data_IF_091916689029
#
_entry.id   IF_091916689029
#
_cell.length_a   1.000
_cell.length_b   1.000
_cell.length_c   1.000
_cell.angle_alpha   90.00
_cell.angle_beta   90.00
_cell.angle_gamma   90.00
#
_symmetry.space_group_name_H-M   'P 1'
#
loop_
_entity.id
_entity.type
_entity.pdbx_description
1 polymer ?
#
# COMPACT_ATOMS: atom_id res chain seq x y z
N UNK A 1 14.45 25.30 -19.48
CA UNK A 1 14.12 23.75 -18.45
C UNK A 1 12.87 23.64 -18.71
N UNK A 2 11.67 23.99 -18.02
CA UNK A 2 10.31 23.07 -18.02
C UNK A 2 9.63 23.67 -19.76
N UNK A 3 9.72 24.74 -20.04
CA UNK A 3 9.76 24.93 -21.39
C UNK A 3 10.05 23.80 -22.67
N UNK A 4 11.23 23.44 -22.32
CA UNK A 4 12.10 22.42 -23.41
C UNK A 4 11.92 20.92 -23.46
N UNK A 5 11.31 20.29 -21.98
CA UNK A 5 10.66 19.38 -21.96
C UNK A 5 9.14 19.48 -22.52
N UNK A 6 8.35 20.60 -22.39
CA UNK A 6 7.08 20.64 -23.18
C UNK A 6 7.30 20.46 -24.45
N UNK A 7 7.94 21.34 -25.16
CA UNK A 7 7.60 21.19 -26.52
C UNK A 7 8.55 20.11 -27.19
N UNK A 8 9.11 19.40 -26.17
CA UNK A 8 9.80 18.14 -26.78
C UNK A 8 9.02 16.89 -26.27
N UNK A 9 8.45 16.53 -25.52
CA UNK A 9 7.72 15.53 -25.12
C UNK A 9 6.63 16.15 -24.45
N UNK A 10 5.34 16.00 -25.02
CA UNK A 10 4.09 16.61 -24.77
C UNK A 10 3.23 15.69 -23.54
N UNK A 11 3.90 14.45 -23.92
CA UNK A 11 3.15 13.29 -22.61
C UNK A 11 3.79 13.61 -21.17
N UNK A 12 4.82 14.51 -20.95
CA UNK A 12 5.92 14.51 -19.86
C UNK A 12 5.73 15.77 -18.85
N UNK A 13 4.63 16.53 -19.42
CA UNK A 13 4.18 17.93 -18.53
C UNK A 13 3.86 17.44 -16.78
N UNK A 14 4.18 18.41 -16.21
CA UNK A 14 4.09 18.32 -14.63
C UNK A 14 4.34 16.91 -13.84
N UNK A 15 5.28 16.03 -14.50
CA UNK A 15 5.75 15.15 -14.12
C UNK A 15 7.59 15.15 -14.00
N UNK A 16 8.26 14.32 -12.66
CA UNK A 16 9.20 14.70 -12.69
C UNK A 16 10.06 14.01 -14.12
N UNK A 17 11.36 14.39 -14.54
CA UNK A 17 11.65 13.96 -15.44
C UNK A 17 12.53 12.36 -15.11
N UNK A 18 12.07 11.69 -16.07
CA UNK A 18 12.61 10.30 -15.84
C UNK A 18 12.84 9.81 -17.20
N UNK A 19 14.18 8.95 -17.78
CA UNK A 19 14.39 9.04 -19.02
C UNK A 19 14.11 8.12 -19.53
N UNK A 20 13.55 7.04 -19.45
CA UNK A 20 12.68 5.62 -19.93
C UNK A 20 11.46 6.66 -20.25
N UNK A 21 10.72 7.27 -19.75
CA UNK A 21 9.67 8.27 -19.75
C UNK A 21 9.64 8.93 -21.03
N UNK A 22 10.44 9.67 -21.25
CA UNK A 22 11.16 10.50 -22.69
C UNK A 22 11.54 9.58 -23.59
N UNK A 23 11.70 8.13 -23.27
CA UNK A 23 11.89 7.19 -24.40
C UNK A 23 10.60 6.73 -25.43
N UNK A 24 9.97 6.69 -24.61
CA UNK A 24 8.34 6.14 -24.48
C UNK A 24 8.22 7.06 -25.42
N UNK A 25 7.83 8.42 -24.83
CA UNK A 25 7.25 9.74 -26.13
C UNK A 25 8.19 9.71 -27.33
N UNK A 26 9.57 9.62 -27.43
CA UNK A 26 9.92 10.22 -27.77
C UNK A 26 10.31 8.48 -29.14
N UNK A 27 9.91 7.67 -28.97
CA UNK A 27 9.73 6.71 -29.84
C UNK A 27 8.11 6.30 -30.53
N UNK A 28 7.35 7.14 -29.76
CA UNK A 28 5.84 6.91 -30.33
C UNK A 28 5.57 8.09 -31.78
N UNK A 29 6.78 9.38 -31.72
CA UNK A 29 6.96 10.22 -32.51
C UNK A 29 7.37 9.76 -34.00
N UNK A 30 8.61 8.65 -33.60
CA UNK A 30 9.08 7.81 -34.79
C UNK A 30 8.70 6.89 -35.44
N UNK A 31 7.74 6.35 -35.17
CA UNK A 31 7.12 5.37 -35.46
C UNK A 31 5.46 5.28 -37.02
N UNK A 32 6.26 4.98 -37.85
CA UNK A 32 5.16 5.02 -39.06
C UNK A 32 3.66 4.63 -38.52
N UNK A 33 2.93 4.96 -39.24
CA UNK A 33 1.63 4.78 -39.13
C UNK A 33 1.06 2.97 -39.62
N UNK A 34 1.95 2.16 -39.97
CA UNK A 34 1.80 0.59 -39.63
C UNK A 34 2.71 0.18 -39.01
N UNK A 35 3.64 0.98 -38.01
CA UNK A 35 4.66 0.85 -36.91
C UNK A 35 4.06 -0.10 -36.08
N UNK A 36 5.39 -0.65 -35.13
CA UNK A 36 5.32 -1.05 -34.09
C UNK A 36 6.44 -1.38 -33.36
N UNK A 37 6.59 -1.01 -32.07
CA UNK A 37 7.32 -0.81 -31.15
C UNK A 37 7.10 -1.34 -29.60
N UNK A 38 8.00 -2.55 -29.48
CA UNK A 38 7.94 -3.32 -28.39
C UNK A 38 9.41 -2.74 -27.24
N UNK A 39 8.86 -2.19 -26.39
CA UNK A 39 9.90 -1.29 -24.80
C UNK A 39 9.66 -2.54 -24.20
N UNK A 40 10.66 -2.21 -23.13
CA UNK A 40 10.73 -3.69 -22.03
C UNK A 40 11.43 -2.09 -21.48
N UNK A 41 10.43 -1.54 -20.28
CA UNK A 41 10.37 -0.45 -19.35
C UNK A 41 9.95 -0.40 -17.63
N UNK A 42 10.25 0.16 -16.70
CA UNK A 42 9.62 0.03 -14.93
C UNK A 42 7.99 0.70 -15.73
N UNK A 43 7.17 0.41 -14.69
CA UNK A 43 5.79 0.72 -14.52
C UNK A 43 5.19 1.80 -14.07
N UNK A 44 6.35 2.43 -13.37
CA UNK A 44 5.76 3.53 -12.29
C UNK A 44 4.75 4.64 -13.13
N UNK A 45 5.31 4.79 -14.27
CA UNK A 45 4.13 5.14 -14.91
C UNK A 45 2.45 5.04 -15.23
N UNK A 46 1.97 3.85 -14.72
CA UNK A 46 1.24 3.74 -15.07
C UNK A 46 0.55 3.77 -13.65
N UNK A 47 1.03 3.43 -12.55
CA UNK A 47 0.74 3.92 -11.06
C UNK A 47 0.92 4.76 -10.34
N UNK A 48 1.32 5.97 -10.94
CA UNK A 48 2.18 7.57 -10.35
C UNK A 48 0.88 8.27 -10.92
N UNK A 49 0.11 9.05 -10.17
CA UNK A 49 -1.15 10.06 -9.99
C UNK A 49 -0.33 11.09 -11.05
N UNK A 50 0.62 11.49 -11.19
CA UNK A 50 1.21 12.46 -11.59
C UNK A 50 1.73 12.41 -13.45
N UNK A 51 1.72 11.40 -13.82
CA UNK A 51 1.83 10.33 -14.98
C UNK A 51 0.77 10.15 -15.88
N UNK A 52 -0.39 10.68 -15.31
CA UNK A 52 -1.74 10.43 -16.29
C UNK A 52 -1.46 11.07 -17.69
N UNK A 53 -0.96 12.36 -18.15
CA UNK A 53 -0.80 12.26 -19.61
C UNK A 53 0.15 11.49 -20.48
N UNK A 54 0.92 11.21 -19.46
CA UNK A 54 2.04 9.71 -20.60
C UNK A 54 0.86 8.56 -20.34
N UNK A 55 0.17 8.04 -19.45
CA UNK A 55 -0.64 6.95 -19.40
C UNK A 55 -1.75 7.01 -20.63
N UNK A 56 -2.52 8.11 -20.17
CA UNK A 56 -3.11 8.23 -21.61
C UNK A 56 -2.90 8.05 -22.74
N UNK A 57 -1.16 8.93 -22.63
CA UNK A 57 -0.80 8.27 -24.37
C UNK A 57 -0.38 7.10 -24.50
N UNK A 58 -0.22 6.31 -23.89
CA UNK A 58 0.08 4.86 -23.63
C UNK A 58 -1.22 4.24 -24.30
N UNK A 59 -1.97 4.23 -23.43
CA UNK A 59 -3.28 3.72 -23.52
C UNK A 59 -4.17 3.67 -25.03
N UNK A 60 -3.84 5.08 -25.30
CA UNK A 60 -4.17 4.63 -26.64
C UNK A 60 -3.39 3.87 -27.69
N UNK A 61 -2.32 3.97 -27.61
CA UNK A 61 -1.11 3.26 -28.50
C UNK A 61 -0.91 1.87 -27.94
N UNK A 62 -1.07 1.35 -26.47
CA UNK A 62 -0.60 -0.18 -26.61
C UNK A 62 -1.66 -0.87 -27.43
N UNK A 63 -1.17 -2.50 -27.20
CA UNK A 63 -1.80 -3.23 -28.29
C UNK A 63 -1.66 -4.71 -26.97
N UNK A 64 -0.34 -4.81 -26.50
CA UNK A 64 -0.19 -5.92 -25.40
C UNK A 64 0.44 -5.05 -24.14
N UNK A 65 0.37 -5.25 -23.28
CA UNK A 65 1.19 -5.11 -21.70
C UNK A 65 1.37 -6.47 -20.89
N UNK A 66 2.54 -6.77 -20.78
CA UNK A 66 2.46 -7.75 -19.95
C UNK A 66 3.61 -7.61 -18.58
N UNK A 67 2.51 -7.64 -17.45
CA UNK A 67 3.49 -6.83 -16.24
C UNK A 67 4.05 -8.01 -15.60
N UNK A 68 5.52 -7.87 -15.41
CA UNK A 68 6.26 -9.02 -14.73
C UNK A 68 6.92 -8.57 -13.27
N UNK A 69 7.14 -9.12 -12.46
CA UNK A 69 7.98 -8.77 -11.11
C UNK A 69 9.33 -10.10 -11.68
N UNK A 70 10.28 -9.44 -11.18
CA UNK A 70 11.30 -9.77 -11.15
C UNK A 70 11.60 -11.00 -10.30
N UNK A 71 11.20 -11.40 -9.58
CA UNK A 71 11.17 -12.75 -8.10
C UNK A 71 11.88 -13.62 -8.34
N UNK A 72 12.27 -13.82 -10.25
CA UNK A 72 12.98 -15.03 -10.85
C UNK A 72 14.35 -14.46 -11.67
N UNK A 73 14.78 -13.46 -11.09
CA UNK A 73 15.48 -12.47 -11.47
C UNK A 73 16.10 -12.67 -12.81
N UNK A 74 15.39 -12.50 -14.19
CA UNK A 74 15.15 -12.32 -15.04
C UNK A 74 16.59 -11.22 -15.49
N UNK A 75 16.36 -10.60 -14.82
CA UNK A 75 17.61 -9.03 -14.94
C UNK A 75 17.74 -8.89 -13.53
N UNK A 76 19.14 -8.58 -13.76
CA UNK A 76 20.69 -8.03 -12.77
C UNK A 76 19.73 -6.58 -11.90
N UNK A 77 18.51 -6.63 -11.75
CA UNK A 77 17.97 -5.97 -10.64
C UNK A 77 16.90 -6.43 -9.51
N UNK A 78 16.80 -5.70 -8.58
CA UNK A 78 15.87 -5.98 -7.15
C UNK A 78 14.59 -6.98 -7.62
N UNK A 79 15.10 -8.03 -7.12
CA UNK A 79 14.20 -8.88 -7.47
C UNK A 79 12.45 -8.64 -7.35
N UNK A 80 11.95 -7.69 -6.10
CA UNK A 80 10.98 -6.94 -5.90
C UNK A 80 10.42 -6.11 -7.17
N UNK A 81 11.24 -5.37 -7.90
CA UNK A 81 11.12 -4.38 -9.05
C UNK A 81 10.09 -5.30 -10.58
N UNK A 82 8.85 -4.25 -10.44
CA UNK A 82 8.13 -4.26 -11.86
C UNK A 82 8.44 -3.87 -12.76
N UNK A 83 8.39 -4.33 -14.08
CA UNK A 83 8.79 -4.29 -15.13
C UNK A 83 7.67 -4.52 -16.20
N UNK A 84 7.35 -3.76 -17.49
CA UNK A 84 6.43 -4.51 -18.18
C UNK A 84 7.07 -4.34 -19.72
N UNK A 85 6.39 -5.31 -20.28
CA UNK A 85 7.04 -5.60 -21.64
C UNK A 85 5.59 -4.88 -22.29
N UNK A 86 5.93 -3.92 -23.44
CA UNK A 86 4.92 -3.01 -23.89
C UNK A 86 4.88 -3.11 -25.50
N UNK A 87 3.76 -3.31 -26.26
CA UNK A 87 3.81 -3.03 -27.55
C UNK A 87 2.83 -1.91 -28.14
N UNK A 88 3.34 -1.51 -28.62
CA UNK A 88 2.54 0.34 -28.76
C UNK A 88 2.81 0.44 -30.94
N UNK A 89 1.58 0.89 -31.33
CA UNK A 89 1.45 1.02 -32.76
C UNK A 89 0.89 2.65 -32.66
N UNK A 90 0.43 3.28 -33.83
CA UNK A 90 -0.08 4.21 -33.91
C UNK A 90 -1.35 4.53 -33.20
N UNK A 91 -1.56 6.16 -32.73
CA UNK A 91 -3.20 6.08 -31.70
C UNK A 91 -3.90 5.65 -32.22
N UNK A 92 -4.88 5.01 -31.41
CA UNK A 92 -6.34 4.70 -31.37
C UNK A 92 -7.21 5.70 -31.27
N UNK A 93 -8.46 5.67 -31.64
CA UNK A 93 -9.70 6.97 -30.77
C UNK A 93 -10.11 6.08 -29.52
N UNK A 94 -9.62 5.06 -29.15
CA UNK A 94 -10.30 4.03 -27.89
C UNK A 94 -9.17 3.33 -27.85
N UNK A 95 -9.02 3.33 -26.25
CA UNK A 95 -8.19 2.00 -25.62
C UNK A 95 -8.82 0.66 -26.30
N UNK A 96 -7.44 -0.65 -26.36
CA UNK A 96 -8.30 -1.89 -26.72
C UNK A 96 -7.16 -2.45 -26.90
N UNK A 97 -6.34 -3.20 -25.88
CA UNK A 97 -5.30 -4.19 -25.46
C UNK A 97 -5.19 -4.92 -24.67
N UNK A 98 -4.60 -6.23 -24.91
CA UNK A 98 -4.41 -7.38 -24.30
C UNK A 98 -3.28 -7.17 -23.16
N UNK A 99 -4.12 -7.30 -22.44
CA UNK A 99 -2.86 -6.86 -20.43
C UNK A 99 -2.81 -8.49 -19.76
N UNK A 100 -1.88 -8.81 -19.13
CA UNK A 100 -1.69 -9.67 -18.18
C UNK A 100 -0.56 -9.20 -17.40
N UNK A 101 -0.98 -9.50 -15.68
CA UNK A 101 -0.20 -8.67 -14.75
C UNK A 101 0.12 -9.79 -13.73
N UNK A 102 1.17 -9.92 -12.59
CA UNK A 102 1.52 -10.72 -11.58
C UNK A 102 2.17 -11.90 -12.53
N UNK A 103 3.09 -11.38 -13.69
CA UNK A 103 3.78 -12.81 -14.75
C UNK A 103 5.41 -12.52 -13.89
N UNK A 104 5.60 -13.99 -13.98
CA UNK A 104 7.07 -14.33 -13.48
C UNK A 104 8.07 -14.67 -14.21
N UNK A 105 7.77 -15.33 -15.37
CA UNK A 105 8.49 -16.43 -16.70
C UNK A 105 7.68 -15.68 -17.96
N UNK A 106 8.24 -15.10 -19.17
CA UNK A 106 7.91 -15.26 -20.42
C UNK A 106 7.34 -16.39 -20.91
N UNK A 107 7.01 -17.47 -20.66
CA UNK A 107 6.42 -18.86 -21.13
C UNK A 107 5.28 -18.98 -20.49
N UNK A 108 5.03 -18.01 -19.25
CA UNK A 108 3.65 -18.00 -18.90
C UNK A 108 2.44 -17.76 -19.96
N UNK A 109 2.72 -16.41 -20.18
CA UNK A 109 1.99 -15.69 -20.84
C UNK A 109 2.22 -15.91 -22.36
N UNK A 110 3.40 -16.68 -22.89
CA UNK A 110 2.80 -17.08 -24.16
C UNK A 110 2.62 -18.66 -24.25
N UNK A 111 2.71 -19.47 -23.27
CA UNK A 111 1.41 -20.28 -23.09
C UNK A 111 0.44 -19.75 -23.09
N UNK A 112 -0.46 -18.73 -22.17
CA UNK A 112 -1.42 -18.19 -22.01
C UNK A 112 -2.44 -17.65 -23.21
N UNK A 113 -1.45 -17.23 -24.48
CA UNK A 113 -1.61 -16.99 -25.71
C UNK A 113 -2.66 -17.92 -26.83
N UNK A 114 -2.06 -19.24 -26.80
CA UNK A 114 -2.93 -20.29 -27.17
C UNK A 114 -3.47 -21.28 -26.66
N UNK A 115 -4.03 -21.22 -25.41
CA UNK A 115 -4.42 -21.86 -24.06
C UNK A 115 -6.32 -21.83 -24.14
N UNK A 116 -7.17 -23.16 -24.18
CA UNK A 116 -8.22 -23.05 -24.45
C UNK A 116 -8.94 -22.66 -23.62
N UNK A 117 -8.41 -22.51 -21.89
CA UNK A 117 -9.32 -21.92 -21.01
C UNK A 117 -9.53 -23.44 -20.02
N UNK A 118 -8.84 -24.22 -20.30
CA UNK A 118 -9.29 -25.45 -19.09
C UNK A 118 -8.59 -25.72 -17.87
N UNK A 119 -9.20 -26.56 -17.09
CA UNK A 119 -8.24 -26.61 -16.12
C UNK A 119 -8.31 -25.63 -14.58
N UNK A 120 -7.92 -26.00 -13.67
CA UNK A 120 -8.04 -25.05 -12.65
C UNK A 120 -6.94 -23.61 -12.86
N UNK A 121 -7.50 -22.25 -12.36
CA UNK A 121 -7.10 -20.56 -12.52
C UNK A 121 -6.07 -20.70 -11.96
N UNK A 122 -4.84 -20.15 -12.89
CA UNK A 122 -3.73 -20.00 -11.91
C UNK A 122 -3.87 -18.40 -11.03
N UNK A 123 -2.99 -18.93 -9.61
CA UNK A 123 -2.86 -17.55 -8.62
C UNK A 123 -1.59 -17.06 -8.86
N UNK A 124 -0.90 -16.40 -7.88
CA UNK A 124 -0.06 -15.98 -7.50
C UNK A 124 1.27 -17.06 -6.95
N UNK A 125 0.29 -17.73 -5.82
CA UNK A 125 1.47 -19.25 -6.10
C UNK A 125 0.70 -20.68 -6.65
N UNK A 126 1.16 -21.48 -6.55
CA UNK A 126 0.87 -22.94 -6.72
C UNK A 126 0.87 -23.42 -5.63
N UNK A 127 -0.03 -24.92 -5.51
CA UNK A 127 -0.09 -25.31 -4.08
C UNK A 127 1.71 -25.69 -3.59
N UNK A 128 2.27 -25.51 -3.80
CA UNK A 128 3.49 -25.92 -3.01
C UNK A 128 4.38 -24.94 -2.69
N UNK A 129 3.55 -23.27 -2.74
CA UNK A 129 3.65 -22.27 -2.43
C UNK A 129 4.92 -21.56 -3.27
N UNK A 130 5.34 -22.17 -4.50
CA UNK A 130 6.45 -21.10 -5.96
C UNK A 130 5.35 -20.59 -6.63
N UNK A 131 5.79 -19.70 -7.28
CA UNK A 131 5.08 -18.39 -8.16
C UNK A 131 4.84 -19.34 -9.11
N UNK A 132 3.37 -19.35 -9.18
CA UNK A 132 2.74 -19.94 -10.72
C UNK A 132 2.87 -19.52 -11.48
N UNK A 133 3.53 -20.29 -12.54
CA UNK A 133 4.37 -20.24 -13.69
C UNK A 133 3.02 -20.79 -14.89
N UNK A 134 2.48 -21.57 -14.50
CA UNK A 134 1.10 -22.12 -15.39
C UNK A 134 0.41 -21.12 -16.39
N UNK A 135 0.85 -21.69 -17.28
CA UNK A 135 -0.54 -20.49 -18.83
C UNK A 135 -2.14 -20.54 -18.33
N UNK A 136 -2.59 -20.05 -18.70
CA UNK A 136 -4.21 -20.22 -18.74
C UNK A 136 -4.89 -19.16 -19.52
N UNK A 137 -6.01 -19.59 -20.55
CA UNK A 137 -6.12 -18.17 -21.39
C UNK A 137 -7.05 -17.00 -20.32
N UNK A 138 -7.68 -17.02 -18.86
CA UNK A 138 -7.99 -15.94 -18.05
C UNK A 138 -7.02 -14.85 -17.65
N UNK A 139 -5.49 -15.78 -17.54
CA UNK A 139 -4.62 -14.50 -17.12
C UNK A 139 -4.37 -13.29 -18.23
N UNK A 140 -5.46 -13.48 -19.30
CA UNK A 140 -5.19 -12.05 -20.35
C UNK A 140 -6.49 -11.44 -20.40
N UNK A 141 -6.32 -10.21 -19.97
CA UNK A 141 -7.39 -9.57 -20.13
C UNK A 141 -7.30 -8.85 -21.28
N UNK A 142 -9.26 -7.94 -21.94
CA UNK A 142 -8.53 -7.21 -23.35
C UNK A 142 -9.32 -6.30 -21.76
N UNK A 143 -8.28 -4.96 -22.14
CA UNK A 143 -8.59 -3.74 -21.59
C UNK A 143 -9.28 -2.60 -22.59
N UNK A 144 -10.83 -2.18 -22.54
CA UNK A 144 -11.21 -1.46 -23.02
C UNK A 144 -11.60 -0.04 -22.58
N UNK A 145 -12.87 0.91 -22.52
CA UNK A 145 -12.78 1.67 -22.28
C UNK A 145 -13.96 1.60 -20.53
N UNK A 146 -14.54 0.17 -21.14
CA UNK A 146 -15.71 -0.31 -19.75
C UNK A 146 -14.64 -0.74 -18.58
N UNK A 147 -13.03 -1.62 -19.00
CA UNK A 147 -12.36 -1.62 -18.24
C UNK A 147 -11.61 -0.55 -17.45
N UNK A 148 -11.44 0.63 -17.95
CA UNK A 148 -10.73 1.70 -17.75
C UNK A 148 -11.69 2.18 -16.91
N UNK A 149 -13.03 2.40 -16.72
CA UNK A 149 -13.90 3.04 -16.05
C UNK A 149 -14.31 2.35 -14.77
N UNK A 150 -14.05 1.36 -14.77
CA UNK A 150 -13.93 0.19 -13.75
C UNK A 150 -12.40 0.47 -12.92
N UNK A 151 -11.20 0.53 -13.28
CA UNK A 151 -10.06 1.17 -12.80
C UNK A 151 -10.10 2.50 -11.87
N UNK A 152 -11.14 3.13 -13.10
CA UNK A 152 -11.37 4.66 -12.52
C UNK A 152 -12.16 4.80 -10.99
N UNK A 153 -12.93 3.99 -10.95
CA UNK A 153 -14.60 3.42 -9.64
C UNK A 153 -13.04 3.35 -8.56
N UNK A 154 -12.34 2.47 -8.94
CA UNK A 154 -11.36 1.84 -7.94
C UNK A 154 -10.19 3.09 -6.89
N UNK A 155 -9.46 3.47 -8.41
CA UNK A 155 -8.41 4.29 -7.74
C UNK A 155 -8.43 5.62 -8.26
N UNK A 156 -9.49 6.48 -8.81
CA UNK A 156 -9.60 8.13 -8.84
C UNK A 156 -10.51 8.19 -8.44
N UNK A 157 -10.77 9.89 -8.10
CA UNK A 157 -11.85 10.75 -7.77
C UNK A 157 -12.20 11.26 -9.73
N UNK A 158 -13.85 11.78 -9.15
CA UNK A 158 -14.51 12.12 -10.26
C UNK A 158 -13.49 13.31 -11.42
N UNK A 159 -12.60 13.94 -10.83
CA UNK A 159 -11.81 14.61 -11.35
C UNK A 159 -10.78 14.37 -12.17
N UNK A 160 -10.53 12.99 -12.47
CA UNK A 160 -9.45 12.50 -13.37
C UNK A 160 -10.65 12.14 -14.26
N UNK A 161 -10.28 11.96 -15.54
CA UNK A 161 -10.66 11.31 -16.64
C UNK A 161 -10.15 9.82 -17.13
N UNK A 162 -11.54 9.09 -17.18
CA UNK A 162 -11.04 7.46 -16.74
C UNK A 162 -10.00 7.01 -17.77
N UNK A 163 -9.63 7.43 -18.93
CA UNK A 163 -8.65 7.17 -19.97
C UNK A 163 -7.46 7.86 -19.22
N UNK A 164 -7.11 8.09 -18.38
CA UNK A 164 -5.84 8.53 -17.41
C UNK A 164 -6.35 7.97 -16.31
N UNK A 165 -6.94 6.90 -15.87
CA UNK A 165 -7.00 6.01 -14.30
C UNK A 165 -5.58 5.37 -14.23
N UNK A 166 -5.21 5.08 -13.34
CA UNK A 166 -3.96 4.26 -13.00
C UNK A 166 -4.04 2.90 -13.30
N UNK A 167 -3.13 2.30 -13.67
CA UNK A 167 -3.66 0.63 -14.00
C UNK A 167 -3.89 -0.19 -12.60
N UNK A 168 -4.76 -1.39 -12.60
CA UNK A 168 -4.87 -2.21 -11.39
C UNK A 168 -4.19 -3.76 -12.33
N UNK A 169 -3.94 -4.12 -11.44
CA UNK A 169 -2.97 -5.63 -11.43
C UNK A 169 -3.79 -6.81 -10.98
N UNK A 170 -4.15 -7.32 -11.84
CA UNK A 170 -5.03 -8.91 -10.92
C UNK A 170 -3.97 -9.91 -11.90
N UNK A 171 -4.44 -11.24 -11.31
CA UNK A 171 -3.67 -12.46 -11.85
C UNK A 171 -4.31 -12.98 -13.42
N UNK A 172 -5.78 -12.71 -12.93
CA UNK A 172 -6.65 -13.13 -13.85
C UNK A 172 -8.16 -12.83 -13.79
N UNK A 173 -8.79 -12.85 -14.91
CA UNK A 173 -9.80 -12.17 -14.84
C UNK A 173 -10.76 -12.24 -14.03
N UNK A 174 -10.99 -13.69 -13.18
CA UNK A 174 -12.11 -13.73 -11.69
C UNK A 174 -11.38 -12.97 -10.68
N UNK A 175 -9.96 -12.52 -10.54
CA UNK A 175 -9.66 -11.46 -9.78
C UNK A 175 -10.24 -10.59 -10.16
N UNK A 176 -10.29 -9.86 -11.33
CA UNK A 176 -10.50 -8.78 -11.97
C UNK A 176 -11.93 -8.83 -11.64
N UNK A 177 -12.98 -9.39 -12.06
CA UNK A 177 -14.32 -9.49 -11.15
C UNK A 177 -14.65 -9.48 -9.87
N UNK A 178 -13.69 -9.97 -9.11
CA UNK A 178 -13.83 -9.54 -7.43
C UNK A 178 -13.49 -8.07 -7.52
N UNK A 179 -12.97 -7.21 -7.68
CA UNK A 179 -12.65 -6.11 -7.84
C UNK A 179 -13.83 -5.12 -8.58
N UNK A 180 -14.14 -5.69 -9.46
CA UNK A 180 -15.06 -4.70 -10.08
C UNK A 180 -16.53 -4.86 -8.76
N UNK A 181 -16.98 -5.95 -8.37
CA UNK A 181 -18.09 -6.16 -7.32
C UNK A 181 -18.05 -4.86 -6.55
N UNK A 182 -15.81 -5.06 -5.83
CA UNK A 182 -15.84 -4.69 -4.67
C UNK A 182 -15.93 -2.74 -4.76
N UNK A 183 -15.81 -2.90 -6.11
CA UNK A 183 -15.45 -1.38 -6.50
C UNK A 183 -16.70 -0.18 -6.43
N UNK A 184 -18.22 -0.82 -5.84
CA UNK A 184 -18.86 -0.25 -5.70
C UNK A 184 -19.46 -0.11 -3.96
N UNK A 185 -18.44 -0.78 -3.00
CA UNK A 185 -18.34 -1.10 -1.59
C UNK A 185 -18.59 0.79 -1.41
N UNK A 186 -19.19 1.05 -0.37
CA UNK A 186 -18.40 1.98 0.30
C UNK A 186 -16.75 2.76 1.07
N UNK A 187 -16.18 3.53 0.93
CA UNK A 187 -14.70 3.57 1.07
C UNK A 187 -14.49 4.43 2.32
N UNK A 188 -13.32 4.04 2.50
CA UNK A 188 -13.00 4.85 4.29
C UNK A 188 -12.29 5.83 4.24
N UNK A 189 -12.61 6.65 2.95
CA UNK A 189 -12.20 8.33 2.75
C UNK A 189 -13.64 8.74 3.21
N UNK A 190 -15.26 7.81 3.34
CA UNK A 190 -16.53 8.24 3.48
C UNK A 190 -16.61 8.60 5.17
N UNK A 191 -15.48 7.79 5.51
CA UNK A 191 -15.81 7.71 6.83
C UNK A 191 -15.66 8.84 8.05
N UNK A 192 -14.90 9.63 7.75
CA UNK A 192 -13.73 10.72 8.22
C UNK A 192 -12.80 10.27 9.39
N UNK A 193 -12.20 9.24 9.29
CA UNK A 193 -10.84 9.19 10.06
C UNK A 193 -9.92 10.17 9.58
N UNK A 194 -9.05 10.61 10.57
CA UNK A 194 -7.95 11.42 10.55
C UNK A 194 -6.35 10.58 10.60
N UNK A 195 -5.85 11.04 9.62
CA UNK A 195 -4.19 10.38 9.35
C UNK A 195 -3.00 10.81 10.35
N UNK A 196 -2.23 10.00 10.69
CA UNK A 196 -0.92 10.86 11.13
C UNK A 196 0.31 10.11 10.32
N UNK A 197 1.17 10.90 9.78
CA UNK A 197 2.76 10.37 9.40
C UNK A 197 4.00 10.26 10.51
N UNK A 198 3.26 10.87 11.64
CA UNK A 198 3.95 10.69 12.88
C UNK A 198 5.54 11.64 12.63
N UNK A 199 6.38 11.27 12.81
CA UNK A 199 8.03 12.39 12.85
C UNK A 199 8.25 11.83 11.01
N UNK A 200 9.14 12.78 10.67
CA UNK A 200 9.79 12.73 9.97
C UNK A 200 11.48 12.62 9.81
N UNK A 201 11.95 11.17 10.04
CA UNK A 201 12.99 10.74 10.39
C UNK A 201 14.14 11.34 10.19
N UNK A 202 14.27 12.81 8.62
CA UNK A 202 15.27 13.16 8.73
C UNK A 202 14.74 14.68 9.45
N UNK A 203 13.98 15.02 8.83
CA UNK A 203 13.61 16.57 9.08
C UNK A 203 13.79 16.62 10.79
N UNK A 204 12.70 15.97 11.48
CA UNK A 204 12.07 16.29 12.99
C UNK A 204 13.43 15.75 13.88
N UNK A 205 14.42 14.74 13.38
CA UNK A 205 15.37 14.38 13.84
C UNK A 205 16.21 15.44 13.84
N UNK A 206 17.20 16.30 13.03
CA UNK A 206 17.45 17.31 12.50
C UNK A 206 16.79 18.67 13.29
N UNK A 207 15.80 18.50 13.37
CA UNK A 207 15.23 19.47 14.44
C UNK A 207 15.52 19.74 15.95
N UNK A 208 16.13 18.22 16.68
CA UNK A 208 15.98 18.18 17.98
C UNK A 208 15.07 17.44 18.83
N UNK A 209 14.03 17.02 17.92
CA UNK A 209 13.21 15.98 18.90
C UNK A 209 12.93 15.07 19.28
N UNK A 210 13.90 13.97 18.41
CA UNK A 210 14.41 12.94 19.03
C UNK A 210 15.68 12.28 18.29
N UNK A 211 16.75 11.48 18.93
CA UNK A 211 17.99 10.92 18.06
C UNK A 211 17.65 9.42 17.89
N UNK A 212 18.79 8.79 17.34
CA UNK A 212 18.33 7.75 17.23
C UNK A 212 19.38 7.04 18.25
N UNK A 213 18.91 6.17 18.78
CA UNK A 213 19.94 5.33 19.67
C UNK A 213 18.77 4.17 20.38
N UNK A 214 19.37 3.08 20.73
CA UNK A 214 18.84 1.84 21.28
C UNK A 214 17.94 2.22 22.59
N UNK A 215 16.81 2.04 23.07
CA UNK A 215 15.91 2.60 24.38
C UNK A 215 14.97 1.01 24.70
N UNK A 216 15.05 1.15 25.83
CA UNK A 216 13.76 0.27 26.51
C UNK A 216 12.85 1.44 27.77
N UNK A 217 11.82 1.81 26.71
CA UNK A 217 10.98 3.21 27.32
C UNK A 217 10.74 2.39 28.99
N UNK A 218 10.25 2.98 29.95
CA UNK A 218 9.66 3.23 30.90
C UNK A 218 7.93 3.26 30.56
N UNK A 219 7.90 4.28 29.56
CA UNK A 219 6.52 5.05 29.36
C UNK A 219 6.16 5.18 28.19
N UNK A 220 5.03 4.51 27.71
CA UNK A 220 4.18 4.48 26.20
C UNK A 220 4.59 5.75 25.74
N UNK A 221 4.81 7.21 26.16
CA UNK A 221 5.14 8.33 25.75
C UNK A 221 6.60 8.45 25.10
N UNK A 222 6.99 7.54 25.50
CA UNK A 222 8.85 7.79 25.16
C UNK A 222 8.55 6.34 23.58
N UNK A 223 7.83 5.78 23.70
CA UNK A 223 7.83 4.69 22.50
C UNK A 223 7.83 5.47 21.17
N UNK A 224 8.81 5.25 20.01
CA UNK A 224 8.57 5.66 19.04
C UNK A 224 8.75 4.31 17.84
N UNK A 225 7.66 4.13 17.01
CA UNK A 225 7.65 2.90 16.57
C UNK A 225 7.86 2.82 15.70
N UNK A 226 8.56 1.97 14.68
CA UNK A 226 8.78 1.78 13.41
C UNK A 226 8.01 0.86 12.70
N UNK A 227 8.25 0.52 11.31
CA UNK A 227 7.41 -0.56 10.70
C UNK A 227 7.37 -1.82 11.42
N UNK A 228 8.46 -2.44 11.43
CA UNK A 228 9.24 -3.93 11.97
C UNK A 228 8.21 -4.09 13.51
N UNK A 229 7.73 -3.42 14.03
CA UNK A 229 7.01 -3.09 15.76
C UNK A 229 5.41 -3.67 15.08
N UNK A 230 5.18 -4.06 14.00
CA UNK A 230 3.72 -4.00 13.47
C UNK A 230 3.29 -5.13 12.46
N UNK A 231 2.84 -6.17 12.94
CA UNK A 231 2.38 -7.56 12.58
C UNK A 231 1.26 -7.31 11.53
N UNK A 232 0.32 -8.21 11.28
CA UNK A 232 -1.02 -7.98 10.84
C UNK A 232 -1.71 -8.44 11.81
N UNK A 233 -2.83 -7.72 12.24
CA UNK A 233 -3.38 -7.42 13.92
C UNK A 233 -2.98 -7.92 14.93
N UNK A 234 -1.68 -7.72 14.94
CA UNK A 234 -0.47 -7.81 16.11
C UNK A 234 0.36 -7.24 16.19
N UNK A 235 0.32 -6.10 17.79
CA UNK A 235 1.36 -5.04 17.28
C UNK A 235 2.51 -5.90 18.23
N UNK A 236 3.72 -4.92 17.83
CA UNK A 236 4.81 -5.40 19.05
C UNK A 236 5.23 -7.10 18.39
N UNK A 237 5.54 -7.52 17.10
CA UNK A 237 5.88 -8.06 17.15
C UNK A 237 7.31 -8.52 17.07
N UNK A 238 7.99 -7.66 16.93
CA UNK A 238 9.76 -7.23 16.78
C UNK A 238 9.71 -6.15 17.21
N UNK A 239 11.32 -6.27 17.76
CA UNK A 239 11.65 -5.08 18.62
C UNK A 239 13.48 -4.89 18.10
N UNK A 240 13.99 -3.55 17.94
CA UNK A 240 15.68 -3.56 17.64
C UNK A 240 16.39 -3.90 18.62
N UNK A 241 17.20 -4.34 18.05
CA UNK A 241 18.49 -5.50 18.94
C UNK A 241 19.22 -3.85 19.73
N UNK A 242 20.17 -3.94 20.62
CA UNK A 242 20.90 -2.96 21.46
C UNK A 242 22.28 -3.08 20.48
N UNK A 243 22.30 -3.31 19.33
CA UNK A 243 23.61 -3.26 18.42
C UNK A 243 23.34 -2.55 17.53
N UNK A 244 21.93 -2.09 16.63
CA UNK A 244 21.74 -1.21 15.54
C UNK A 244 22.48 -1.45 14.64
N UNK A 245 23.50 -2.71 14.36
CA UNK A 245 23.89 -2.68 13.05
C UNK A 245 23.44 -2.71 11.94
N UNK A 246 22.03 -2.80 11.43
CA UNK A 246 21.75 -2.23 10.41
C UNK A 246 20.16 -2.31 10.36
N UNK A 247 19.45 -1.82 9.29
CA UNK A 247 17.94 -1.76 9.22
C UNK A 247 17.02 -3.07 9.81
N UNK A 248 18.03 -4.14 9.52
CA UNK A 248 17.16 -5.55 9.55
C UNK A 248 17.66 -5.75 11.35
N UNK A 249 18.42 -5.31 11.91
CA UNK A 249 19.12 -5.86 13.33
C UNK A 249 17.74 -5.81 14.61
N UNK A 250 16.80 -7.03 14.04
CA UNK A 250 15.58 -7.11 14.75
C UNK A 250 15.55 -8.46 15.52
N UNK A 251 14.81 -8.18 16.90
CA UNK A 251 14.27 -9.69 17.15
C UNK A 251 12.84 -9.94 17.56
N UNK A 252 12.38 -11.02 17.03
CA UNK A 252 11.24 -11.47 17.14
C UNK A 252 10.86 -11.29 18.74
N UNK A 253 9.48 -11.17 19.08
CA UNK A 253 8.59 -10.79 20.39
C UNK A 253 8.21 -12.36 20.72
N UNK A 254 8.38 -12.61 21.59
CA UNK A 254 8.05 -14.08 22.14
C UNK A 254 6.42 -13.89 23.22
N UNK A 255 5.52 -13.35 21.73
CA UNK A 255 4.05 -13.25 22.24
C UNK A 255 3.22 -14.21 23.39
N UNK A 256 3.84 -15.68 22.95
CA UNK A 256 3.11 -16.21 24.27
C UNK A 256 3.80 -15.74 25.84
N UNK A 257 5.11 -15.40 26.27
CA UNK A 257 5.25 -14.87 27.05
C UNK A 257 5.79 -14.02 27.44
N UNK A 258 5.14 -13.16 26.73
CA UNK A 258 5.58 -11.57 27.05
C UNK A 258 4.30 -11.15 28.10
N UNK A 259 5.02 -10.39 29.24
CA UNK A 259 4.63 -9.76 30.18
C UNK A 259 3.11 -8.89 29.75
N UNK A 260 2.21 -8.84 30.41
CA UNK A 260 1.44 -7.33 30.62
C UNK A 260 1.88 -6.33 30.18
N UNK A 261 2.55 -6.33 31.07
CA UNK A 261 2.80 -4.81 30.76
C UNK A 261 4.27 -4.04 30.27
N UNK A 262 4.37 -4.74 28.84
CA UNK A 262 5.36 -5.06 27.99
C UNK A 262 5.35 -3.60 27.62
N UNK A 263 6.24 -3.12 27.33
CA UNK A 263 6.85 -2.15 26.26
C UNK A 263 7.73 -2.22 25.64
N UNK A 264 7.83 -2.02 24.24
CA UNK A 264 9.28 -2.68 23.04
C UNK A 264 10.09 -2.01 23.24
N UNK A 265 11.30 -2.41 23.05
CA UNK A 265 12.61 -1.59 22.75
C UNK A 265 12.16 -0.61 21.42
N UNK A 266 12.69 0.46 21.35
CA UNK A 266 13.17 1.32 20.13
C UNK A 266 14.39 1.58 19.75
N UNK A 267 14.11 1.95 18.53
CA UNK A 267 16.10 2.63 18.12
C UNK A 267 15.46 3.70 18.25
N UNK A 268 14.81 4.62 18.05
CA UNK A 268 14.89 6.30 18.77
C UNK A 268 14.87 6.58 20.08
N UNK A 269 14.91 7.54 20.94
CA UNK A 269 14.89 7.99 21.73
C UNK A 269 14.48 9.43 21.70
N UNK A 270 13.34 10.10 22.43
CA UNK A 270 13.02 11.34 22.41
C UNK A 270 13.85 12.32 22.74
N UNK A 271 14.27 13.41 22.15
CA UNK A 271 15.38 14.26 22.76
C UNK A 271 13.87 15.38 23.80
N UNK A 272 14.05 15.01 24.97
CA UNK A 272 13.24 15.98 25.66
C UNK A 272 14.18 16.93 26.90
N UNK A 273 15.41 17.41 25.62
CA UNK A 273 16.35 17.98 26.87
C UNK A 273 16.41 19.61 26.70
N UNK A 274 15.25 20.43 27.68
CA UNK A 274 15.23 21.91 28.14
C UNK A 274 13.83 22.16 27.17
N UNK A 275 13.47 21.45 26.17
CA UNK A 275 12.21 22.03 25.35
C UNK A 275 11.25 21.05 25.71
N UNK A 276 9.70 21.82 25.78
CA UNK A 276 8.65 21.28 25.99
C UNK A 276 7.78 20.70 24.44
N UNK A 277 9.16 20.74 23.59
CA UNK A 277 8.57 20.52 22.27
C UNK A 277 8.17 18.93 21.66
N UNK A 278 9.23 18.21 22.15
CA UNK A 278 8.67 16.51 21.49
C UNK A 278 6.98 16.35 21.61
N UNK A 279 6.43 16.44 22.83
CA UNK A 279 4.89 15.92 22.84
C UNK A 279 4.51 17.74 22.13
N UNK A 280 4.47 18.73 22.23
CA UNK A 280 3.63 19.41 21.63
C UNK A 280 3.79 19.53 19.96
N UNK A 281 4.89 19.28 19.19
CA UNK A 281 5.14 19.69 17.61
C UNK A 281 4.22 18.50 16.93
N UNK A 282 4.09 17.20 17.53
CA UNK A 282 3.45 15.72 17.33
C UNK A 282 2.19 16.20 16.56
N UNK A 283 1.88 15.60 15.32
CA UNK A 283 1.06 16.09 14.59
C UNK A 283 -0.54 15.81 15.43
N UNK A 284 -1.35 16.80 15.22
CA UNK A 284 -2.42 17.46 15.98
C UNK A 284 -3.81 16.99 15.34
N UNK A 285 -4.69 16.34 15.53
CA UNK A 285 -6.20 16.21 15.17
C UNK A 285 -7.25 17.06 15.60
N UNK A 286 -8.37 17.23 14.30
CA UNK A 286 -9.27 18.26 15.33
C UNK A 286 -10.52 16.69 15.96
N UNK A 287 -10.38 17.33 17.44
CA UNK A 287 -11.26 17.29 18.49
C UNK A 287 -12.46 17.78 19.13
N UNK A 288 -13.68 17.32 19.81
CA UNK A 288 -14.46 17.67 19.88
C UNK A 288 -13.96 19.19 20.67
N UNK A 289 -12.90 19.24 21.58
CA UNK A 289 -12.55 20.45 22.32
C UNK A 289 -11.20 20.83 21.55
N UNK A 290 -11.03 21.36 20.75
CA UNK A 290 -10.34 21.49 19.71
C UNK A 290 -8.89 20.38 19.69
N UNK A 291 -7.81 21.12 18.63
CA UNK A 291 -6.75 20.59 18.47
C UNK A 291 -6.09 19.55 19.72
N UNK A 292 -6.04 18.11 19.67
CA UNK A 292 -5.23 17.05 20.44
C UNK A 292 -4.32 16.36 19.43
N UNK A 293 -3.13 16.01 20.50
CA UNK A 293 -1.83 15.14 19.78
C UNK A 293 -2.92 13.88 19.19
N UNK A 294 -2.49 13.52 17.96
CA UNK A 294 -2.56 12.54 17.58
C UNK A 294 -1.94 11.09 18.60
N UNK A 295 -1.41 11.40 19.16
CA UNK A 295 -0.42 9.99 20.18
C UNK A 295 -1.49 9.92 21.01
N UNK A 296 -2.47 10.82 21.65
CA UNK A 296 -3.43 10.75 22.64
C UNK A 296 -4.83 9.74 22.52
N UNK A 297 -4.81 9.06 21.22
CA UNK A 297 -5.96 7.84 20.99
C UNK A 297 -5.41 6.55 20.54
N UNK A 298 -6.53 5.42 20.83
CA UNK A 298 -6.00 4.61 20.15
C UNK A 298 -6.19 4.79 18.98
N UNK A 299 -5.36 3.96 17.79
CA UNK A 299 -4.68 4.28 16.44
C UNK A 299 -5.03 2.68 15.62
N UNK A 300 -5.01 3.08 14.64
CA UNK A 300 -4.57 1.90 13.91
C UNK A 300 -3.56 2.32 13.04
N UNK A 301 -2.28 1.55 12.92
CA UNK A 301 -1.15 2.05 12.31
C UNK A 301 -0.88 1.10 11.83
N UNK A 302 -0.12 1.19 10.55
CA UNK A 302 0.30 0.38 9.46
C UNK A 302 1.43 0.41 8.51
N UNK A 303 2.36 -0.33 7.67
CA UNK A 303 3.68 0.16 7.28
C UNK A 303 3.18 0.84 6.15
N UNK A 304 3.94 1.91 6.03
CA UNK A 304 3.56 2.72 4.93
C UNK A 304 4.02 1.73 3.85
N UNK A 305 5.66 1.43 3.71
CA UNK A 305 6.18 0.57 2.35
C UNK A 305 5.59 -0.80 2.37
N UNK A 306 5.05 -1.47 1.11
CA UNK A 306 4.65 -2.42 1.04
C UNK A 306 5.37 -2.78 -0.19
N UNK A 307 5.01 -4.65 -0.08
CA UNK A 307 5.94 -5.16 -1.07
C UNK A 307 4.27 -6.57 -1.75
N UNK A 308 4.22 -6.16 -2.60
CA UNK A 308 3.18 -6.56 -3.42
C UNK A 308 3.25 -8.34 -3.51
N UNK A 309 4.60 -8.87 -3.49
CA UNK A 309 4.91 -10.17 -3.47
C UNK A 309 4.99 -10.88 -1.78
N UNK A 310 4.57 -9.80 -0.98
CA UNK A 310 5.20 -10.48 0.21
C UNK A 310 3.81 -11.53 0.43
N UNK A 311 4.03 -12.45 1.65
CA UNK A 311 2.35 -12.79 2.13
C UNK A 311 1.62 -11.86 2.36
N UNK A 312 1.75 -10.59 2.81
CA UNK A 312 0.38 -9.65 3.14
C UNK A 312 1.24 -8.22 2.05
N UNK A 313 -0.03 -7.36 1.95
CA UNK A 313 0.31 -5.86 1.37
C UNK A 313 -0.09 -5.58 2.22
N UNK A 314 -0.59 -4.87 3.34
CA UNK A 314 -1.05 -4.17 4.29
C UNK A 314 -0.76 -5.07 5.74
N UNK A 315 0.19 -4.25 6.67
CA UNK A 315 0.22 -4.72 7.98
C UNK A 315 0.01 -3.58 8.85
N UNK A 316 -1.95 -3.88 9.09
CA UNK A 316 -2.40 -2.93 10.30
C UNK A 316 -2.32 -3.46 11.33
N UNK A 317 -2.13 -2.49 12.69
CA UNK A 317 -2.44 -3.13 13.86
C UNK A 317 -2.82 -1.84 14.91
N UNK A 318 -3.83 -2.20 16.07
CA UNK A 318 -3.98 -1.16 16.76
C UNK A 318 -2.04 -0.39 17.75
N UNK A 319 -2.54 0.57 17.94
CA UNK A 319 -1.22 1.09 18.91
C UNK A 319 -1.96 1.79 19.91
N UNK A 320 -1.54 1.52 21.04
CA UNK A 320 -1.86 2.43 22.09
C UNK A 320 -1.70 4.30 22.29
N UNK A 321 -2.39 4.61 23.34
CA UNK A 321 -2.28 5.88 23.32
C UNK A 321 -0.59 6.43 24.05
N UNK A 322 0.16 7.19 23.93
CA UNK A 322 1.30 7.76 24.12
C UNK A 322 2.48 7.36 23.23
N UNK A 323 1.93 5.97 22.63
CA UNK A 323 3.14 5.77 21.76
C UNK A 323 3.30 6.36 20.21
N UNK A 324 4.22 7.16 20.04
CA UNK A 324 4.45 7.73 18.59
C UNK A 324 5.37 6.95 17.17
N UNK A 325 5.24 7.70 16.10
CA UNK A 325 6.36 7.00 15.16
C UNK A 325 6.36 7.22 14.37
N UNK A 326 7.73 6.92 13.70
CA UNK A 326 8.35 7.60 12.39
C UNK A 326 7.63 7.52 11.51
N UNK A 327 7.51 8.14 10.11
CA UNK A 327 7.09 8.45 8.81
C UNK A 327 7.14 7.05 8.04
N UNK A 328 7.98 5.83 8.12
CA UNK A 328 7.51 5.08 7.78
C UNK A 328 6.59 3.40 8.25
N UNK A 329 5.98 4.31 9.22
CA UNK A 329 4.54 3.88 9.82
C UNK A 329 3.19 4.73 9.66
N UNK A 330 2.70 4.83 9.05
CA UNK A 330 1.47 5.87 8.99
C UNK A 330 0.25 5.01 10.15
N UNK A 331 -0.56 6.04 10.73
CA UNK A 331 -1.14 6.05 11.67
C UNK A 331 -2.56 6.88 11.46
N UNK A 332 -4.22 5.57 11.76
CA UNK A 332 -5.34 6.89 11.53
C UNK A 332 -6.46 6.53 12.81
N UNK A 333 -7.26 7.35 13.30
CA UNK A 333 -8.12 7.08 14.23
C UNK A 333 -9.56 7.75 13.64
N UNK A 334 -10.74 7.38 14.24
CA UNK A 334 -11.67 8.06 14.41
C UNK A 334 -11.86 9.12 15.82
N UNK A 335 -11.75 9.93 15.50
CA UNK A 335 -11.27 11.05 16.98
C UNK A 335 -12.77 10.76 18.04
N UNK A 336 -12.78 10.33 19.13
CA UNK A 336 -13.31 10.35 19.96
C UNK A 336 -14.54 9.05 19.56
N UNK A 337 -14.24 7.75 18.45
CA UNK A 337 -15.08 7.08 18.09
C UNK A 337 -14.12 5.56 18.33
N UNK A 338 -13.23 5.03 19.77
CA UNK A 338 -13.04 4.22 19.53
C UNK A 338 -13.15 2.74 19.35
N UNK A 339 -14.77 2.48 18.74
CA UNK A 339 -15.49 1.23 18.12
C UNK A 339 -15.59 0.79 16.79
N UNK A 340 -15.09 2.10 16.09
CA UNK A 340 -14.82 2.76 14.40
C UNK A 340 -13.82 2.13 13.98
N UNK A 341 -12.92 3.07 14.89
CA UNK A 341 -11.34 3.16 15.12
C UNK A 341 -10.84 0.89 14.99
N UNK A 342 -11.28 0.54 15.81
CA UNK A 342 -11.08 -1.05 16.00
C UNK A 342 -11.98 -1.38 14.73
N UNK A 343 -12.97 -1.21 14.09
CA UNK A 343 -13.68 -1.93 13.19
C UNK A 343 -13.07 -1.59 11.86
N UNK A 344 -12.19 -0.45 11.62
CA UNK A 344 -11.71 0.09 10.70
C UNK A 344 -10.16 -0.35 10.32
N UNK A 345 -9.56 -0.94 12.11
CA UNK A 345 -8.29 -1.77 11.84
C UNK A 345 -8.84 -3.17 11.17
N UNK A 346 -9.84 -3.41 11.97
CA UNK A 346 -10.54 -5.28 11.67
C UNK A 346 -10.54 -5.54 9.98
N UNK A 347 -11.40 -4.44 9.08
CA UNK A 347 -11.16 -4.14 7.71
C UNK A 347 -10.52 -4.38 7.16
N UNK A 348 -9.19 -3.14 7.40
CA UNK A 348 -8.03 -3.51 6.90
C UNK A 348 -6.95 -4.08 7.09
N UNK A 349 -7.11 -5.42 8.44
CA UNK A 349 -6.35 -6.49 8.07
C UNK A 349 -7.19 -7.76 7.83
N UNK A 350 -8.59 -7.60 6.90
CA UNK A 350 -8.97 -8.53 5.58
C UNK A 350 -8.08 -8.86 4.57
N UNK A 351 -8.55 -10.18 4.10
CA UNK A 351 -7.67 -10.56 2.99
C UNK A 351 -8.30 -9.65 1.78
N UNK A 352 -9.75 -9.00 2.23
CA UNK A 352 -10.21 -8.38 1.11
C UNK A 352 -9.44 -6.87 0.62
N UNK A 353 -9.54 -6.31 1.85
CA UNK A 353 -8.98 -5.06 1.97
C UNK A 353 -7.34 -5.13 1.61
N UNK A 354 -6.59 -6.12 1.86
CA UNK A 354 -5.19 -6.12 1.28
C UNK A 354 -4.88 -7.12 -0.45
N UNK A 355 -6.20 -8.02 -0.68
CA UNK A 355 -5.90 -8.48 -1.83
C UNK A 355 -6.69 -6.75 -3.03
N UNK A 356 -7.12 -5.74 -2.55
CA UNK A 356 -7.68 -4.59 -3.36
C UNK A 356 -6.39 -3.92 -2.87
N UNK A 357 -4.89 -3.13 -1.87
CA UNK A 357 -4.33 -2.92 -2.26
C UNK A 357 -3.66 -3.72 -2.67
N UNK A 358 -3.18 -4.87 -2.88
CA UNK A 358 -2.12 -5.61 -3.81
C UNK A 358 -2.01 -5.22 -5.37
N UNK A 359 -3.60 -5.00 -5.31
CA UNK A 359 -3.66 -4.80 -6.49
C UNK A 359 -4.02 -3.39 -7.57
N UNK A 360 -3.69 -2.67 -6.80
CA UNK A 360 -3.09 -1.46 -7.36
C UNK A 360 -1.88 -1.26 -7.63
N UNK A 361 -1.15 -2.06 -7.66
CA UNK A 361 0.15 -2.45 -7.93
C UNK A 361 1.35 -0.92 -7.03
N UNK A 362 0.75 -0.37 -6.05
CA UNK A 362 1.24 0.51 -5.56
C UNK A 362 2.63 0.06 -4.42
N UNK A 363 3.61 0.69 -4.50
CA UNK A 363 4.67 0.64 -3.31
C UNK A 363 4.71 0.97 -1.88
N UNK A 364 3.45 1.77 -1.83
CA UNK A 364 3.27 2.68 -0.50
C UNK A 364 1.84 2.13 -0.42
N UNK A 365 1.43 1.87 0.90
CA UNK A 365 0.60 2.26 1.80
C UNK A 365 0.36 3.55 1.83
N UNK A 366 0.49 4.53 0.83
CA UNK A 366 -0.58 5.90 1.50
C UNK A 366 -1.44 6.02 1.81
N UNK A 367 -2.25 7.69 2.52
CA UNK A 367 -3.42 7.75 2.76
C UNK A 367 -4.20 7.85 1.92
N UNK A 368 -3.92 7.91 0.84
CA UNK A 368 -5.05 7.88 -0.55
C UNK A 368 -5.37 6.89 -0.74
N UNK A 369 -4.40 5.03 -0.35
CA UNK A 369 -4.58 4.01 -0.73
C UNK A 369 -5.67 3.71 0.06
N UNK A 370 -5.08 3.88 1.70
CA UNK A 370 -6.17 3.18 2.30
C UNK A 370 -7.44 4.14 3.01
N UNK A 371 -7.10 5.29 1.67
CA UNK A 371 -8.68 6.01 1.88
C UNK A 371 -9.57 5.34 0.89
N UNK A 372 -9.13 4.95 0.08
CA UNK A 372 -9.61 3.91 -1.23
C UNK A 372 -10.49 2.12 -1.04
N UNK A 373 -9.86 1.54 0.45
CA UNK A 373 -10.34 0.80 0.79
C UNK A 373 -11.44 0.63 1.00
N UNK A 374 -12.17 -0.40 0.42
CA UNK A 374 -13.41 -0.70 0.74
C UNK A 374 -13.94 -1.13 2.09
N UNK A 375 -14.92 -0.33 2.39
CA UNK A 375 -15.56 -0.26 4.15
C UNK A 375 -16.40 -0.13 4.05
N UNK A 376 -17.50 -1.68 5.32
CA UNK A 376 -18.52 -1.25 5.60
C UNK A 376 -19.26 -1.68 6.95
N UNK A 377 -19.83 -0.88 7.40
CA UNK A 377 -20.08 -0.82 8.80
C UNK A 377 -21.13 -1.67 9.10
N UNK A 378 -22.07 -2.62 8.18
CA UNK A 378 -23.03 -3.24 7.89
C UNK A 378 -22.91 -5.13 8.28
N UNK A 379 -23.34 -5.44 9.61
CA UNK A 379 -23.42 -6.86 9.53
C UNK A 379 -22.19 -8.15 10.46
N UNK A 380 -22.50 -8.16 11.29
CA UNK A 380 -21.17 -9.15 12.15
C UNK A 380 -20.30 -8.30 13.34
N UNK A 381 -20.49 -6.79 13.40
CA UNK A 381 -19.34 -5.84 13.45
C UNK A 381 -18.98 -6.67 15.37
N UNK A 382 -19.79 -6.71 15.98
CA UNK A 382 -19.76 -7.22 17.59
C UNK A 382 -18.17 -8.57 17.78
N UNK A 383 -18.78 -9.59 16.45
CA UNK A 383 -17.61 -10.69 16.86
C UNK A 383 -16.25 -10.47 16.17
N UNK A 384 -16.75 -9.36 14.97
CA UNK A 384 -15.26 -9.26 14.14
C UNK A 384 -14.50 -8.52 15.29
N UNK A 385 -14.99 -7.19 15.90
CA UNK A 385 -14.64 -6.35 16.78
C UNK A 385 -13.50 -7.03 17.81
N UNK A 386 -14.36 -8.21 18.54
CA UNK A 386 -13.79 -9.23 19.46
C UNK A 386 -12.69 -9.86 19.13
N UNK A 387 -12.90 -10.63 18.25
CA UNK A 387 -12.24 -11.05 17.07
C UNK A 387 -10.37 -10.48 17.18
N UNK A 388 -10.82 -9.19 16.64
CA UNK A 388 -9.32 -8.22 16.14
C UNK A 388 -8.86 -8.16 17.24
N UNK A 389 -9.63 -7.17 18.71
CA UNK A 389 -8.96 -6.91 19.70
C UNK A 389 -8.46 -7.83 20.58
N UNK A 390 -8.83 -9.45 20.37
CA UNK A 390 -7.74 -10.43 21.04
C UNK A 390 -6.61 -10.92 20.14
N UNK A 391 -6.68 -10.40 19.08
CA UNK A 391 -4.72 -10.26 18.16
C UNK A 391 -4.58 -8.96 18.61
N UNK A 392 -5.08 -8.16 19.10
CA UNK A 392 -4.33 -6.69 19.42
C UNK A 392 -3.64 -6.18 20.93
N UNK A 393 -5.02 -6.47 21.37
CA UNK A 393 -4.63 -6.42 22.76
C UNK A 393 -3.71 -7.41 23.54
N UNK A 394 -2.18 -7.34 23.42
CA UNK A 394 -1.68 -7.88 23.77
C UNK A 394 -1.12 -7.81 24.90
N UNK A 395 -1.19 -6.52 25.68
CA UNK A 395 -0.57 -5.42 26.79
C UNK A 395 -1.63 -5.33 27.53
N UNK A 396 -1.37 -4.98 28.97
CA UNK A 396 -2.49 -3.65 29.71
C UNK A 396 -2.75 -2.50 29.12
N UNK A 397 -1.42 -2.16 28.49
CA UNK A 397 -2.01 -0.58 27.96
C UNK A 397 -3.39 -0.88 26.90
N UNK A 398 -3.92 -1.95 25.74
CA UNK A 398 -5.01 -1.65 25.26
C UNK A 398 -5.89 -2.57 26.66
N UNK A 399 -6.05 -2.34 27.83
CA UNK A 399 -7.47 -2.68 28.54
C UNK A 399 -8.87 -1.89 28.24
N UNK A 400 -8.06 -0.39 28.56
CA UNK A 400 -8.99 0.41 28.72
C UNK A 400 -9.94 0.37 27.35
N UNK A 401 -9.60 0.00 26.00
CA UNK A 401 -10.04 -0.13 24.59
C UNK A 401 -10.79 -1.49 25.04
N UNK A 402 -10.49 -2.86 25.18
CA UNK A 402 -10.87 -3.92 25.51
C UNK A 402 -12.17 -3.64 26.42
N UNK A 403 -12.23 -3.03 27.47
CA UNK A 403 -13.56 -3.04 28.21
C UNK A 403 -14.57 -1.85 27.53
N UNK A 404 -13.61 -1.27 26.80
CA UNK A 404 -14.94 0.24 26.33
C UNK A 404 -15.71 -0.82 25.03
N UNK A 405 -15.09 -1.34 24.41
CA UNK A 405 -15.58 -2.05 23.36
C UNK A 405 -16.23 -3.27 23.56
N UNK A 406 -15.78 -4.25 24.03
CA UNK A 406 -16.15 -5.62 24.97
C UNK A 406 -17.38 -5.44 25.84
N UNK A 407 -16.74 -4.43 26.90
CA UNK A 407 -17.57 -4.57 28.23
C UNK A 407 -17.46 -5.67 29.19
N UNK A 408 -16.34 -6.51 28.81
CA UNK A 408 -15.89 -7.53 29.85
C UNK A 408 -13.94 -6.57 30.18
N UNK A 409 -13.84 -7.02 31.40
CA UNK A 409 -12.52 -6.61 31.67
C UNK A 409 -11.39 -7.44 30.63
N UNK A 410 -10.27 -6.94 30.96
CA UNK A 410 -9.22 -7.55 29.77
C UNK A 410 -8.68 -8.40 31.30
N UNK A 411 -8.14 -9.43 30.36
CA UNK A 411 -7.57 -10.73 30.87
C UNK A 411 -5.88 -11.07 30.25
#
# INVERSE_FOLDING_TARGET
SEMCIRDRYPHLVGQQPDLYRGFIDRTWGNTSEEGAISLIHPESHFTEKKAAPLRRGAYLRLRRHWQFINELVLFDIDHHNAYGVHTYRPQRKSPNFAHAASLYHPSTVQGSLSHNGAGSLPGLKDDSANWDLRPHRDRIQTVDENVLKVWHSILEDDSVPFIESRMVYTVNTEAAAVLEKLASAPRIRELGMQFSAGWHETADKKAGYFDTGWAHPDSWDDVILQGPHLGVSTPMIKQPNPTLKHNQDWSEVDLETMPADFIPATAYQPDRGGMPTYDSVYPKWCGSNGNVSSSNFFRVAWRRMAATTGFRTLYPSLIPPGAKHVHPVHSAAFVDESKETVLAGAAMSSLICDFWARSTGASEMSYPLVESLPFSMETQAARLLKDYLRLNCVTEAYAPLWEEVVGEPWD
#
